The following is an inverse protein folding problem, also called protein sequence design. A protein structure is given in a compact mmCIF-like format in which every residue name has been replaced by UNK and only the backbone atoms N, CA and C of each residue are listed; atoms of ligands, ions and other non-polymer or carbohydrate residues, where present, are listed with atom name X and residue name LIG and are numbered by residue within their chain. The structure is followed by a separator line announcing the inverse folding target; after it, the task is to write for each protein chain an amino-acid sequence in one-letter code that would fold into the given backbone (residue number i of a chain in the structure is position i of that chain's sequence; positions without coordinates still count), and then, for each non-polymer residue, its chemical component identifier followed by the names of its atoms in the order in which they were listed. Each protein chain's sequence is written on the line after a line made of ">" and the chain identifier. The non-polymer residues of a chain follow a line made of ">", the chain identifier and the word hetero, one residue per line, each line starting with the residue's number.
data_IF_308506328869
#
_entry.id   IF_308506328869
#
_cell.length_a   1.000
_cell.length_b   1.000
_cell.length_c   1.000
_cell.angle_alpha   90.00
_cell.angle_beta   90.00
_cell.angle_gamma   90.00
#
_symmetry.space_group_name_H-M   'P 1'
#
loop_
_entity.id
_entity.type
_entity.pdbx_description
1 polymer ?
#
# COMPACT_ATOMS: atom_id res chain seq x y z
N UNK A 1 0.25 -11.23 12.97
CA UNK A 1 1.14 -10.00 12.34
C UNK A 1 2.12 -9.21 13.04
N UNK A 2 1.48 -8.88 14.19
CA UNK A 2 2.79 -7.83 14.86
C UNK A 2 3.82 -8.84 15.77
N UNK A 3 2.99 -9.45 16.82
CA UNK A 3 3.91 -11.29 16.92
C UNK A 3 4.97 -11.34 16.08
N UNK A 4 4.81 -11.54 14.31
CA UNK A 4 5.63 -12.42 13.42
C UNK A 4 6.65 -11.55 13.18
N UNK A 5 6.35 -9.90 12.38
CA UNK A 5 7.14 -9.09 11.76
C UNK A 5 7.45 -8.15 12.61
N UNK A 6 7.12 -7.56 13.75
CA UNK A 6 7.42 -6.39 14.96
C UNK A 6 6.23 -5.57 14.50
N UNK A 7 6.34 -4.25 15.27
CA UNK A 7 5.08 -3.72 15.78
C UNK A 7 5.71 -2.25 14.10
N UNK A 8 4.92 -2.05 13.45
CA UNK A 8 5.22 -1.05 12.52
C UNK A 8 5.50 0.06 12.89
N UNK A 9 6.15 1.18 12.27
CA UNK A 9 6.37 2.17 12.71
C UNK A 9 4.95 3.69 12.25
N UNK A 10 4.97 3.28 11.30
CA UNK A 10 3.55 3.75 11.02
C UNK A 10 2.73 2.47 9.71
N UNK A 11 1.43 3.13 10.44
CA UNK A 11 0.23 2.25 9.60
C UNK A 11 -0.48 3.22 8.86
N UNK A 12 -0.86 3.03 7.73
CA UNK A 12 -1.81 4.05 6.79
C UNK A 12 -2.96 3.17 6.36
N UNK A 13 -4.25 4.05 6.91
CA UNK A 13 -5.51 3.07 7.00
C UNK A 13 -6.61 4.25 6.62
N UNK A 14 -7.83 3.61 6.44
CA UNK A 14 -8.99 4.73 6.24
C UNK A 14 -9.32 5.30 7.42
N UNK A 15 -9.97 6.47 7.45
CA UNK A 15 -10.30 7.33 8.73
C UNK A 15 -11.51 6.22 9.81
N UNK A 16 -12.67 5.52 9.01
CA UNK A 16 -13.27 4.98 9.65
C UNK A 16 -12.68 3.13 9.39
N UNK A 17 -13.29 2.45 10.48
CA UNK A 17 -13.06 2.57 11.72
C UNK A 17 -11.61 3.04 12.88
N UNK A 18 -10.57 3.46 11.72
CA UNK A 18 -9.17 3.50 12.59
C UNK A 18 -8.96 4.67 13.44
N UNK A 19 -9.96 5.64 13.28
CA UNK A 19 -9.92 6.98 14.18
C UNK A 19 -10.38 6.91 15.38
N UNK A 20 -11.19 5.76 15.93
CA UNK A 20 -11.86 5.47 17.30
C UNK A 20 -10.63 5.80 18.00
N UNK A 21 -11.22 5.88 19.70
CA UNK A 21 -10.34 6.15 20.73
C UNK A 21 -10.08 4.73 20.98
N UNK A 22 -10.10 3.56 20.93
CA UNK A 22 -9.50 2.59 20.93
C UNK A 22 -7.74 2.67 20.48
N UNK A 23 -8.52 2.70 18.67
CA UNK A 23 -7.09 2.18 17.65
C UNK A 23 -6.17 3.41 18.31
N UNK A 24 -6.31 4.76 18.56
CA UNK A 24 -5.63 5.90 19.05
C UNK A 24 -5.10 5.53 20.16
N UNK A 25 -5.58 5.19 20.98
CA UNK A 25 -4.64 4.56 22.56
C UNK A 25 -4.26 3.13 22.07
N UNK A 26 -4.59 2.26 21.17
CA UNK A 26 -4.04 1.21 21.08
C UNK A 26 -2.69 1.75 20.29
N UNK A 27 -2.53 2.58 19.04
CA UNK A 27 -1.11 3.07 18.80
C UNK A 27 0.04 3.89 19.51
N UNK A 28 -0.67 4.18 20.41
CA UNK A 28 -0.39 5.00 21.77
C UNK A 28 0.86 3.97 22.52
N UNK A 29 -0.01 2.99 23.51
CA UNK A 29 0.45 1.60 24.05
C UNK A 29 1.61 0.92 23.21
N UNK A 30 1.67 0.83 21.86
CA UNK A 30 2.43 -0.05 21.26
C UNK A 30 3.53 0.57 20.13
N UNK A 31 3.37 1.83 20.80
CA UNK A 31 4.34 2.96 20.20
C UNK A 31 4.37 3.14 18.31
N UNK A 32 3.33 3.43 17.64
CA UNK A 32 3.37 3.28 16.03
C UNK A 32 2.73 4.65 15.97
N UNK A 33 2.69 5.36 14.84
CA UNK A 33 1.72 6.29 13.98
C UNK A 33 1.17 5.65 12.78
N UNK A 34 -0.09 6.34 13.67
CA UNK A 34 -1.39 5.81 12.59
C UNK A 34 -1.73 7.39 11.35
N UNK A 35 -1.74 7.15 9.92
CA UNK A 35 -2.05 8.17 9.24
C UNK A 35 -3.07 7.75 8.40
N UNK A 36 -4.41 8.60 8.47
CA UNK A 36 -5.32 8.42 8.02
C UNK A 36 -5.40 9.18 6.31
N UNK A 37 -6.08 8.20 5.46
CA UNK A 37 -6.36 9.08 3.73
C UNK A 37 -7.83 9.63 4.77
N UNK A 38 -7.48 10.83 3.59
CA UNK A 38 -8.57 11.82 3.43
C UNK A 38 -9.87 11.08 3.21
N UNK A 39 -10.97 11.22 4.04
CA UNK A 39 -12.54 10.62 4.00
C UNK A 39 -12.96 10.51 2.56
N UNK A 40 -12.63 11.35 1.74
CA UNK A 40 -13.36 11.63 0.36
C UNK A 40 -11.81 11.57 -0.60
N UNK A 41 -11.14 11.21 -0.42
CA UNK A 41 -9.60 10.35 -1.15
C UNK A 41 -9.46 9.28 -1.33
N UNK A 42 -10.02 7.85 -1.56
CA UNK A 42 -10.08 6.19 -2.21
C UNK A 42 -8.33 6.62 -3.13
N UNK A 43 -7.92 7.77 -3.65
CA UNK A 43 -6.95 7.48 -4.30
C UNK A 43 -5.28 7.06 -3.46
N UNK A 44 -5.61 7.49 -2.02
CA UNK A 44 -4.33 7.38 -0.87
C UNK A 44 -4.45 5.91 -0.92
N UNK A 45 -5.49 5.21 -0.50
CA UNK A 45 -5.87 3.65 -0.08
C UNK A 45 -5.66 3.27 -1.58
N UNK A 46 -5.24 3.21 -2.56
CA UNK A 46 -5.02 2.35 -4.04
C UNK A 46 -3.88 1.53 -3.46
N UNK A 47 -3.28 1.18 -3.08
CA UNK A 47 -2.33 0.14 -2.61
C UNK A 47 -3.20 -0.91 -1.91
N UNK A 48 -3.60 -0.47 -0.68
CA UNK A 48 -4.78 -1.32 -0.11
C UNK A 48 -5.92 -1.75 -0.84
N UNK A 49 -6.79 -0.93 -1.71
CA UNK A 49 -7.61 -1.42 -2.92
C UNK A 49 -6.50 -2.68 -4.32
N UNK A 50 -5.80 -2.70 -4.71
CA UNK A 50 -4.76 -3.52 -4.95
C UNK A 50 -4.80 -4.49 -4.73
N UNK A 51 -4.39 -4.65 -3.10
CA UNK A 51 -3.73 -5.81 -2.82
C UNK A 51 -5.38 -6.66 -2.62
N UNK A 52 -6.08 -6.04 -2.56
CA UNK A 52 -7.95 -6.67 -1.76
C UNK A 52 -8.25 -6.98 -3.50
N UNK A 53 -8.04 -6.53 -4.31
CA UNK A 53 -7.70 -7.20 -6.22
C UNK A 53 -6.99 -8.36 -6.41
N UNK A 54 -5.91 -8.40 -5.64
CA UNK A 54 -5.40 -9.29 -6.08
C UNK A 54 -5.78 -10.40 -5.11
N UNK A 55 -6.66 -9.87 -4.07
CA UNK A 55 -6.38 -11.97 -2.62
C UNK A 55 -7.88 -12.49 -3.32
N UNK A 56 -8.54 -11.12 -3.70
CA UNK A 56 -9.91 -11.54 -4.72
C UNK A 56 -9.78 -12.45 -5.69
N UNK A 57 -8.84 -11.86 -6.30
CA UNK A 57 -8.49 -13.00 -7.94
C UNK A 57 -7.39 -14.09 -7.34
N UNK A 58 -7.08 -14.36 -6.15
CA UNK A 58 -6.58 -15.47 -5.31
C UNK A 58 -7.62 -16.82 -5.12
N UNK A 59 -8.10 -15.93 -4.24
CA UNK A 59 -9.87 -16.46 -3.69
C UNK A 59 -10.74 -17.11 -5.19
N UNK A 60 -10.59 -16.47 -6.29
CA UNK A 60 -11.27 -17.30 -7.21
C UNK A 60 -10.49 -18.40 -8.03
N UNK A 61 -9.04 -18.28 -8.24
CA UNK A 61 -8.39 -19.05 -8.55
C UNK A 61 -8.41 -20.34 -8.04
N UNK A 62 -7.79 -19.70 -6.81
CA UNK A 62 -7.71 -21.48 -5.62
C UNK A 62 -8.85 -22.25 -5.17
N UNK A 63 -9.69 -21.14 -4.76
CA UNK A 63 -10.65 -21.82 -3.73
C UNK A 63 -10.19 -21.17 -2.33
N UNK A 64 -11.46 -21.51 -1.55
CA UNK A 64 -10.93 -20.43 -0.16
C UNK A 64 -10.18 -21.73 0.52
N UNK A 65 -10.32 -22.86 0.32
CA UNK A 65 -9.78 -24.16 0.92
C UNK A 65 -8.48 -24.16 0.78
N UNK A 66 -7.85 -24.00 -0.90
CA UNK A 66 -6.45 -23.53 -1.09
C UNK A 66 -6.26 -22.27 -0.70
N UNK A 67 -6.58 -20.58 -0.29
CA UNK A 67 -6.41 -19.63 -0.05
C UNK A 67 -4.68 -19.70 0.44
N UNK A 68 -4.30 -20.90 1.44
CA UNK A 68 -2.95 -20.80 2.10
C UNK A 68 -1.92 -20.77 1.36
N UNK A 69 -2.01 -21.84 0.57
CA UNK A 69 -1.21 -22.37 -0.67
C UNK A 69 -0.84 -21.20 -1.84
N UNK A 70 -1.89 -21.17 -1.90
CA UNK A 70 -2.51 -19.65 -3.28
C UNK A 70 -1.42 -18.11 -2.59
N UNK A 71 -1.46 -18.02 -1.14
CA UNK A 71 -0.67 -16.76 -0.83
C UNK A 71 0.73 -17.32 -0.16
N UNK A 72 1.20 -18.73 -0.34
CA UNK A 72 2.60 -19.43 -0.23
C UNK A 72 2.96 -18.65 -1.58
N UNK A 73 2.45 -19.37 -2.44
CA UNK A 73 2.53 -19.18 -4.17
C UNK A 73 2.88 -17.59 -4.69
N UNK A 74 1.93 -16.80 -4.18
CA UNK A 74 2.15 -15.37 -4.29
C UNK A 74 3.44 -14.54 -3.77
N UNK A 75 4.15 -15.10 -2.43
CA UNK A 75 4.94 -14.37 -1.97
C UNK A 75 5.90 -15.48 -2.45
N UNK A 76 6.24 -16.23 -2.80
CA UNK A 76 7.43 -16.78 -3.53
C UNK A 76 7.37 -16.42 -5.26
N UNK A 77 6.66 -15.76 -6.20
CA UNK A 77 6.49 -15.54 -7.12
C UNK A 77 7.55 -13.80 -7.22
N UNK A 78 8.41 -14.19 -7.56
CA UNK A 78 9.17 -13.06 -8.46
C UNK A 78 8.16 -11.41 -8.85
N UNK A 79 8.49 -10.38 -8.19
CA UNK A 79 7.50 -9.08 -9.11
C UNK A 79 7.90 -9.01 -10.16
N UNK A 80 6.85 -8.67 -11.07
CA UNK A 80 7.24 -8.39 -12.74
C UNK A 80 8.05 -7.41 -12.81
N UNK A 81 9.00 -7.55 -13.27
CA UNK A 81 10.03 -6.51 -13.81
C UNK A 81 10.67 -6.82 -12.75
N UNK A 82 10.90 -7.00 -11.64
CA UNK A 82 12.00 -7.36 -10.83
C UNK A 82 12.32 -9.15 -10.66
N UNK A 83 13.35 -9.12 -10.08
CA UNK A 83 14.30 -10.29 -9.81
C UNK A 83 13.97 -11.18 -8.56
N UNK A 84 13.35 -10.43 -7.83
CA UNK A 84 12.95 -10.79 -6.52
C UNK A 84 11.72 -10.84 -5.81
N UNK A 85 11.21 -11.30 -4.84
CA UNK A 85 9.52 -12.00 -4.56
C UNK A 85 9.56 -11.01 -2.90
N UNK A 86 8.27 -10.88 -2.66
CA UNK A 86 7.34 -10.30 -1.46
C UNK A 86 8.47 -11.30 -0.02
N UNK A 87 8.40 -12.72 -0.29
CA UNK A 87 10.08 -13.53 0.61
C UNK A 87 10.94 -13.19 0.44
N UNK A 88 11.69 -13.09 -0.28
CA UNK A 88 12.74 -12.45 -0.31
C UNK A 88 13.47 -11.20 0.02
N UNK A 89 12.54 -10.12 -0.07
CA UNK A 89 12.75 -8.99 0.58
C UNK A 89 12.00 -8.75 1.58
N UNK A 90 11.18 -9.73 2.62
CA UNK A 90 10.85 -9.90 3.68
C UNK A 90 11.80 -10.24 4.25
N UNK A 91 12.24 -11.33 3.98
CA UNK A 91 12.61 -12.74 4.97
C UNK A 91 14.09 -12.64 4.87
N UNK A 92 14.93 -12.10 3.72
CA UNK A 92 15.90 -12.59 2.64
C UNK A 92 16.34 -13.62 2.45
N UNK A 93 14.84 -14.84 2.10
CA UNK A 93 15.45 -16.01 1.62
C UNK A 93 14.37 -16.33 0.59
N UNK A 94 14.29 -17.35 0.30
CA UNK A 94 13.25 -18.04 -0.79
C UNK A 94 12.26 -19.26 0.19
N UNK A 95 11.16 -19.24 0.03
CA UNK A 95 10.19 -20.23 1.09
C UNK A 95 10.21 -22.03 0.19
N UNK A 96 10.02 -23.27 0.83
CA UNK A 96 10.31 -23.69 0.07
C UNK A 96 8.54 -24.47 -0.22
N UNK A 97 8.19 -24.84 -1.46
CA UNK A 97 6.91 -24.51 -1.84
C UNK A 97 6.85 -25.70 -2.51
N UNK A 98 5.11 -26.09 -3.39
CA UNK A 98 5.55 -27.51 -3.91
C UNK A 98 6.06 -27.26 -5.51
N UNK A 99 6.96 -26.93 -5.82
CA UNK A 99 7.75 -26.58 -6.87
C UNK A 99 9.12 -27.06 -5.87
N UNK A 100 9.82 -28.22 -6.65
CA UNK A 100 11.29 -28.50 -6.09
C UNK A 100 11.98 -27.30 -6.68
N UNK A 101 13.08 -27.21 -5.01
CA UNK A 101 13.54 -26.18 -4.88
C UNK A 101 15.07 -26.54 -4.26
N UNK A 102 16.60 -26.03 -4.70
CA UNK A 102 17.43 -26.67 -4.11
C UNK A 102 17.60 -26.03 -2.82
N UNK A 103 18.51 -26.73 -1.72
CA UNK A 103 18.91 -26.85 -0.73
C UNK A 103 19.38 -25.46 -0.48
N UNK A 104 20.32 -25.43 -1.29
CA UNK A 104 21.15 -23.83 -1.70
C UNK A 104 20.46 -22.41 -1.67
N UNK A 105 19.44 -23.11 -2.61
CA UNK A 105 18.64 -21.36 -2.74
C UNK A 105 17.61 -21.26 -1.83
N UNK A 106 17.04 -21.74 -0.59
CA UNK A 106 16.81 -21.93 0.65
C UNK A 106 17.57 -21.37 1.49
N UNK A 107 18.86 -21.09 1.24
CA UNK A 107 19.77 -20.39 1.97
C UNK A 107 19.60 -18.55 2.40
N UNK A 108 19.34 -17.98 3.23
CA UNK A 108 19.16 -16.52 3.66
C UNK A 108 20.34 -15.96 2.76
N UNK A 109 20.10 -15.09 1.99
CA UNK A 109 20.30 -14.09 0.94
C UNK A 109 20.15 -12.64 1.11
N UNK A 110 21.26 -11.28 1.60
CA UNK A 110 20.20 -10.54 1.67
C UNK A 110 20.22 -9.45 0.38
N UNK A 111 18.86 -9.16 -0.45
CA UNK A 111 19.13 -8.22 -1.22
C UNK A 111 19.17 -6.89 -0.91
N UNK A 112 20.37 -6.12 -1.43
CA UNK A 112 20.46 -4.71 -0.60
C UNK A 112 19.75 -3.99 -2.11
N UNK A 113 20.05 -4.08 -2.94
CA UNK A 113 19.18 -2.71 -4.40
C UNK A 113 17.78 -3.27 -4.73
N UNK A 114 17.00 -3.66 -4.18
CA UNK A 114 15.52 -4.05 -4.74
C UNK A 114 14.60 -2.73 -4.24
N UNK A 115 14.89 -1.93 -3.53
CA UNK A 115 14.58 -0.37 -3.27
C UNK A 115 14.69 0.37 -4.64
N UNK A 116 15.90 0.17 -5.42
CA UNK A 116 16.36 1.30 -6.50
C UNK A 116 15.09 0.86 -7.54
N UNK A 117 15.01 -0.50 -7.49
CA UNK A 117 14.51 -1.38 -8.69
C UNK A 117 12.91 -0.97 -8.34
N UNK A 118 12.04 -0.68 -7.26
CA UNK A 118 11.05 -0.39 -6.70
C UNK A 118 10.61 1.32 -7.19
N UNK A 119 11.36 1.98 -6.97
CA UNK A 119 11.71 3.36 -7.15
C UNK A 119 11.72 3.92 -8.70
N UNK A 120 12.40 3.22 -9.39
CA UNK A 120 12.54 3.06 -10.92
C UNK A 120 11.39 2.63 -11.30
N UNK A 121 10.92 1.62 -10.99
CA UNK A 121 9.18 1.36 -11.34
C UNK A 121 8.69 2.00 -11.19
N UNK A 122 8.00 2.54 -9.97
CA UNK A 122 7.33 3.59 -9.72
C UNK A 122 7.10 4.83 -10.61
N UNK A 123 8.72 5.61 -10.64
CA UNK A 123 9.00 6.41 -11.36
C UNK A 123 8.52 6.37 -13.12
N UNK A 124 8.69 5.24 -13.41
CA UNK A 124 7.92 5.00 -14.68
C UNK A 124 6.75 4.69 -15.37
N UNK A 125 6.41 4.14 -14.29
CA UNK A 125 4.78 4.24 -13.83
C UNK A 125 4.19 5.35 -13.91
N UNK A 126 4.70 6.22 -12.72
CA UNK A 126 4.40 7.74 -12.67
C UNK A 126 4.89 8.43 -14.61
N UNK A 127 6.21 8.25 -15.19
CA UNK A 127 5.69 8.71 -16.05
C UNK A 127 4.73 8.63 -17.30
N UNK A 128 4.45 7.37 -17.33
CA UNK A 128 3.60 7.07 -18.43
C UNK A 128 2.13 7.57 -18.06
N UNK A 129 1.82 7.74 -16.45
CA UNK A 129 0.34 8.13 -15.83
C UNK A 129 0.15 9.36 -16.54
N UNK A 130 1.61 10.21 -16.20
CA UNK A 130 1.80 11.51 -16.30
C UNK A 130 1.32 12.65 -17.59
N UNK A 131 1.31 11.63 -18.95
CA UNK A 131 1.63 11.70 -20.01
C UNK A 131 0.30 12.35 -20.16
N UNK A 132 -0.90 11.60 -19.93
CA UNK A 132 -2.29 11.99 -20.09
C UNK A 132 -2.67 13.43 -19.45
N UNK A 133 -1.87 13.80 -17.94
CA UNK A 133 -2.20 14.74 -16.55
C UNK A 133 -1.67 15.78 -16.85
N UNK A 134 -3.30 16.92 -16.96
CA UNK A 134 -3.06 18.21 -17.17
C UNK A 134 -2.55 18.70 -15.45
N UNK A 135 -1.26 19.38 -15.85
CA UNK A 135 -1.04 20.27 -14.55
C UNK A 135 -1.99 20.91 -13.74
N UNK A 136 -2.09 20.96 -12.64
CA UNK A 136 -3.33 21.44 -11.91
C UNK A 136 -2.70 22.89 -11.34
N UNK A 137 -3.24 24.08 -11.33
CA UNK A 137 -3.01 25.09 -10.71
C UNK A 137 -2.58 24.94 -9.31
N UNK A 138 -1.85 25.44 -8.51
CA UNK A 138 -1.58 25.82 -6.91
C UNK A 138 -2.60 26.24 -6.36
N UNK A 139 -3.42 25.62 -5.41
CA UNK A 139 -4.38 25.74 -4.37
C UNK A 139 -3.76 27.39 -3.80
N UNK A 140 -4.81 28.59 -3.68
CA UNK A 140 -4.56 29.63 -2.85
C UNK A 140 -5.57 29.83 -1.68
N UNK A 141 -4.99 30.34 -0.73
CA UNK A 141 -5.97 30.71 0.82
C UNK A 141 -6.48 31.50 0.24
N UNK A 142 -7.69 31.79 0.68
CA UNK A 142 -8.88 32.21 0.30
C UNK A 142 -9.92 31.97 -1.15
N UNK A 143 -9.28 31.18 -1.82
CA UNK A 143 -9.80 30.98 -3.15
C UNK A 143 -11.20 30.18 -2.57
N UNK A 144 -12.35 30.75 -3.34
CA UNK A 144 -13.67 29.98 -3.11
C UNK A 144 -13.57 28.73 -4.64
N UNK A 145 -13.74 27.43 -3.86
CA UNK A 145 -13.84 26.57 -4.65
C UNK A 145 -15.04 25.90 -4.01
N UNK A 146 -15.41 24.83 -5.54
CA UNK A 146 -16.73 24.04 -4.85
C UNK A 146 -16.13 22.66 -4.75
N UNK A 147 -16.60 22.14 -3.98
CA UNK A 147 -16.42 20.53 -3.12
C UNK A 147 -17.85 19.72 -3.18
N UNK A 148 -17.34 18.53 -3.75
CA UNK A 148 -18.74 17.49 -3.86
C UNK A 148 -19.04 16.79 -2.27
N UNK A 149 -20.20 17.09 -2.01
CA UNK A 149 -20.85 16.61 -0.81
C UNK A 149 -21.98 15.82 -1.88
N UNK A 150 -21.63 14.52 -1.52
CA UNK A 150 -22.30 13.42 -2.40
C UNK A 150 -22.70 13.30 -3.63
N UNK A 151 -23.52 13.88 -3.71
CA UNK A 151 -23.86 14.05 -5.42
C UNK A 151 -24.16 15.74 -5.99
N UNK A 152 -24.61 16.49 -4.84
CA UNK A 152 -23.93 18.03 -4.94
C UNK A 152 -22.72 18.55 -4.78
N UNK A 153 -22.66 19.81 -5.39
CA UNK A 153 -21.67 20.78 -5.27
C UNK A 153 -22.03 21.38 -4.53
N UNK A 154 -20.88 21.80 -2.92
CA UNK A 154 -21.46 23.37 -2.21
C UNK A 154 -20.10 24.17 -2.56
N UNK A 155 -20.15 25.18 -2.02
CA UNK A 155 -19.62 26.40 -2.32
C UNK A 155 -18.13 25.96 -0.66
N UNK A 156 -17.20 26.49 -0.76
CA UNK A 156 -16.42 26.54 0.31
C UNK A 156 -14.86 27.04 0.07
N UNK A 157 -14.43 27.24 0.91
CA UNK A 157 -13.43 28.75 0.73
C UNK A 157 -11.63 28.08 1.56
N UNK A 158 -10.78 28.00 0.31
CA UNK A 158 -9.29 27.06 0.86
C UNK A 158 -8.52 27.89 2.30
N UNK A 159 -8.93 27.05 3.32
CA UNK A 159 -8.52 27.64 4.48
C UNK A 159 -6.71 27.86 4.78
N UNK A 160 -5.78 26.53 4.50
CA UNK A 160 -4.95 25.82 4.55
C UNK A 160 -4.47 24.85 3.65
N UNK A 161 -3.13 24.80 3.09
CA UNK A 161 -2.82 23.58 2.85
C UNK A 161 -2.63 22.77 3.85
N UNK A 162 -2.36 21.57 3.79
CA UNK A 162 -2.38 20.18 5.17
C UNK A 162 -1.40 19.97 4.68
N UNK A 163 -0.24 19.38 6.32
CA UNK A 163 0.91 18.96 6.59
C UNK A 163 1.11 17.69 5.61
N UNK A 164 -0.23 17.02 5.03
CA UNK A 164 -0.33 15.12 4.80
C UNK A 164 -0.52 15.76 2.96
N UNK A 165 0.26 14.85 1.99
CA UNK A 165 0.47 15.35 0.71
C UNK A 165 -1.08 15.02 0.02
N UNK A 166 -1.80 16.00 -0.58
CA UNK A 166 -3.01 16.00 -1.08
C UNK A 166 -4.24 15.77 -0.01
N UNK A 167 -4.01 17.01 0.97
CA UNK A 167 -5.12 17.04 1.99
C UNK A 167 -5.63 18.51 1.97
#
# INVERSE_FOLDING_TARGET
>A
MFATHGIPKIMICDNVPFSSWEMKKFSKEWCFEIITSSPRYLKSNGFAEKLVGIAKSLLRKAGPEKLYEALLEYRCTPISGMSVSPSQMLLSRKLRTKLPITQTELRPIVHKHFIEGIIKKQARTKLYYDKQAHVRPEFISGEKVMVRVGTQWEPAVIVKKHSTPRS
#
